data_IF_908251450505
#
_entry.id   IF_908251450505
#
_cell.length_a   1.000
_cell.length_b   1.000
_cell.length_c   1.000
_cell.angle_alpha   90.00
_cell.angle_beta   90.00
_cell.angle_gamma   90.00
#
_symmetry.space_group_name_H-M   'P 1'
#
loop_
_entity.id
_entity.type
_entity.pdbx_description
1 polymer ?
#
# COMPACT_ATOMS: atom_id res chain seq x y z
N UNK A 1 -12.88 5.11 -0.06
CA UNK A 1 -12.54 4.25 -1.39
C UNK A 1 -12.04 5.10 -2.55
N UNK A 2 -10.66 4.23 -2.92
CA UNK A 2 -10.73 5.03 -4.71
C UNK A 2 -11.41 4.79 -5.48
N UNK A 3 -12.49 5.58 -5.90
CA UNK A 3 -13.59 5.38 -7.10
C UNK A 3 -13.89 3.94 -8.01
N UNK A 4 -11.96 3.42 -8.05
CA UNK A 4 -11.86 2.45 -9.46
C UNK A 4 -11.08 0.98 -9.02
N UNK A 5 -11.59 0.78 -7.61
CA UNK A 5 -11.48 -0.90 -6.89
C UNK A 5 -12.64 -1.29 -6.47
N UNK A 6 -12.14 -2.71 -7.25
CA UNK A 6 -13.63 -3.81 -7.11
C UNK A 6 -12.76 -4.94 -6.36
N UNK A 7 -13.70 -5.10 -5.46
CA UNK A 7 -13.17 -6.31 -4.83
C UNK A 7 -14.40 -7.66 -5.18
N UNK A 8 -13.79 -8.78 -5.16
CA UNK A 8 -14.51 -9.74 -5.42
C UNK A 8 -14.18 -11.00 -4.84
N UNK A 9 -14.79 -12.03 -4.45
CA UNK A 9 -14.76 -13.57 -4.32
C UNK A 9 -15.45 -14.48 -5.40
N UNK A 10 -14.90 -14.68 -6.59
CA UNK A 10 -15.78 -15.62 -7.25
C UNK A 10 -16.41 -16.95 -6.08
N UNK A 11 -17.57 -17.25 -6.76
CA UNK A 11 -18.37 -18.57 -5.98
C UNK A 11 -17.96 -19.71 -6.00
N UNK A 12 -16.78 -19.66 -7.23
CA UNK A 12 -16.47 -21.19 -7.61
C UNK A 12 -15.17 -21.50 -6.83
N UNK A 13 -14.75 -20.76 -6.09
CA UNK A 13 -13.63 -20.89 -4.99
C UNK A 13 -14.22 -20.92 -3.79
N UNK A 14 -12.89 -22.00 -2.88
CA UNK A 14 -13.51 -21.93 -1.46
C UNK A 14 -13.48 -19.86 -0.97
N UNK A 15 -14.58 -19.78 0.34
CA UNK A 15 -14.63 -18.49 0.96
C UNK A 15 -13.30 -17.96 1.82
N UNK A 16 -12.84 -16.48 1.15
CA UNK A 16 -11.40 -16.47 2.00
C UNK A 16 -11.72 -15.96 3.00
N UNK A 17 -10.77 -16.44 4.49
CA UNK A 17 -10.52 -16.42 5.68
C UNK A 17 -9.99 -14.92 5.90
N UNK A 18 -10.40 -13.76 5.54
CA UNK A 18 -9.98 -12.33 6.18
C UNK A 18 -8.89 -12.22 4.96
N UNK A 19 -9.36 -11.78 3.81
CA UNK A 19 -8.99 -11.26 2.53
C UNK A 19 -10.07 -11.40 1.48
N UNK A 20 -9.48 -10.83 0.43
CA UNK A 20 -10.15 -10.73 -1.05
C UNK A 20 -9.56 -11.67 -2.09
N UNK A 21 -9.52 -12.42 -2.56
CA UNK A 21 -9.43 -13.53 -3.56
C UNK A 21 -8.78 -12.43 -5.22
N UNK A 22 -9.36 -11.34 -5.49
CA UNK A 22 -9.32 -10.58 -6.56
C UNK A 22 -9.74 -8.97 -6.00
N UNK A 23 -8.75 -8.46 -6.48
CA UNK A 23 -8.72 -6.63 -6.03
C UNK A 23 -8.35 -6.58 -7.26
N UNK A 24 -9.38 -5.52 -8.55
CA UNK A 24 -9.16 -5.21 -9.37
C UNK A 24 -9.32 -3.82 -9.73
N UNK A 25 -8.02 -2.82 -9.93
CA UNK A 25 -7.88 -1.64 -9.89
C UNK A 25 -7.87 -1.08 -11.26
N UNK A 26 -8.88 -0.18 -11.87
CA UNK A 26 -9.46 0.25 -13.14
C UNK A 26 -9.11 1.89 -13.48
N UNK A 27 -8.68 2.63 -14.63
CA UNK A 27 -8.75 3.77 -14.67
C UNK A 27 -6.96 4.46 -14.67
N UNK A 28 -6.98 5.45 -14.90
CA UNK A 28 -5.97 6.64 -14.55
C UNK A 28 -5.60 6.37 -13.11
N UNK A 29 -4.55 5.43 -12.42
CA UNK A 29 -4.34 5.06 -11.46
C UNK A 29 -1.97 5.44 -11.01
N UNK A 30 -2.13 5.67 -10.05
CA UNK A 30 -0.62 5.89 -9.77
C UNK A 30 -0.31 4.59 -8.38
N UNK A 31 0.36 3.14 -9.36
CA UNK A 31 0.72 2.35 -8.48
C UNK A 31 1.78 2.77 -7.43
N UNK A 32 2.13 1.95 -5.94
CA UNK A 32 3.23 2.14 -5.09
C UNK A 32 3.38 0.77 -4.68
N UNK A 33 4.76 0.59 -4.72
CA UNK A 33 5.03 -0.45 -4.28
C UNK A 33 5.88 -0.42 -2.88
N UNK A 34 5.45 -1.02 -1.96
CA UNK A 34 6.32 -0.83 -0.78
C UNK A 34 6.96 -1.70 -0.29
N UNK A 35 8.50 -1.92 -0.10
CA UNK A 35 9.44 -3.42 0.07
C UNK A 35 8.67 -3.30 1.57
N UNK A 36 9.56 -4.89 1.99
CA UNK A 36 9.70 -5.48 3.37
C UNK A 36 9.82 -5.06 4.70
N UNK A 37 8.46 -5.04 5.69
CA UNK A 37 8.52 -4.03 6.34
C UNK A 37 8.96 -5.37 7.44
N UNK A 38 10.11 -5.05 8.56
CA UNK A 38 10.14 -5.57 9.43
C UNK A 38 9.79 -5.10 10.73
N UNK A 39 9.70 -5.77 12.12
CA UNK A 39 9.11 -4.89 12.95
C UNK A 39 10.70 -4.52 13.93
N UNK A 40 11.15 -3.44 12.96
CA UNK A 40 12.23 -2.15 13.93
C UNK A 40 12.27 -1.25 14.16
N UNK A 41 12.39 -0.74 14.94
CA UNK A 41 12.39 0.77 15.34
C UNK A 41 13.60 1.76 14.46
N UNK A 42 13.38 3.05 14.92
CA UNK A 42 14.25 3.96 14.09
C UNK A 42 15.92 3.95 14.23
N UNK A 43 15.93 3.32 15.50
CA UNK A 43 17.63 2.77 15.37
C UNK A 43 18.32 1.02 14.94
N UNK A 44 17.19 0.52 14.07
CA UNK A 44 17.20 -0.90 13.27
C UNK A 44 17.31 -1.73 14.42
N UNK A 45 16.66 -1.63 15.35
CA UNK A 45 16.53 -2.71 16.31
C UNK A 45 15.38 -2.94 16.41
N UNK A 46 15.30 -4.91 16.11
CA UNK A 46 13.90 -5.74 16.80
C UNK A 46 13.36 -5.22 17.52
N UNK A 47 12.07 -4.97 18.04
CA UNK A 47 11.52 -4.81 18.82
C UNK A 47 10.70 -5.21 19.64
N UNK A 48 10.30 -5.57 21.11
CA UNK A 48 9.95 -6.71 21.95
C UNK A 48 10.84 -7.36 22.34
N UNK A 49 10.79 -8.64 23.15
CA UNK A 49 11.48 -9.49 23.71
C UNK A 49 12.02 -10.75 22.47
N UNK A 50 13.13 -11.27 22.83
CA UNK A 50 13.52 -12.49 22.16
C UNK A 50 12.22 -13.12 21.99
N UNK A 51 11.34 -13.31 20.32
CA UNK A 51 10.73 -14.32 20.02
C UNK A 51 9.53 -13.25 20.35
N UNK A 52 9.02 -12.33 20.82
CA UNK A 52 7.81 -11.61 20.77
C UNK A 52 7.11 -11.36 19.00
N UNK A 53 6.70 -11.93 18.85
CA UNK A 53 6.06 -12.23 17.46
C UNK A 53 4.82 -11.11 16.92
N UNK A 54 4.22 -10.64 18.08
CA UNK A 54 2.83 -10.11 18.33
C UNK A 54 3.58 -8.35 18.33
N UNK A 55 4.66 -8.10 18.94
CA UNK A 55 5.50 -6.79 18.82
C UNK A 55 6.06 -6.58 17.81
N UNK A 56 6.71 -7.32 17.05
CA UNK A 56 7.49 -7.66 16.09
C UNK A 56 6.21 -7.27 14.82
N UNK A 57 5.19 -7.86 14.92
CA UNK A 57 4.12 -7.84 13.67
C UNK A 57 3.60 -6.51 14.02
N UNK A 58 3.16 -6.20 15.24
CA UNK A 58 2.62 -4.49 15.04
C UNK A 58 3.52 -3.83 14.35
N UNK A 59 4.92 -3.32 15.42
CA UNK A 59 5.81 -2.76 14.52
C UNK A 59 6.17 -2.78 13.25
N UNK A 60 6.01 -3.74 12.65
CA UNK A 60 6.29 -3.64 10.76
C UNK A 60 5.17 -3.21 9.87
N UNK A 61 3.40 -3.36 10.84
CA UNK A 61 2.69 -3.15 10.11
C UNK A 61 1.96 -1.14 10.42
N UNK A 62 3.19 -1.41 11.79
CA UNK A 62 2.88 0.46 11.77
C UNK A 62 4.13 1.20 10.98
N UNK A 63 5.33 0.28 10.85
CA UNK A 63 6.40 0.84 9.53
C UNK A 63 6.26 1.10 7.83
N UNK A 64 4.90 0.23 7.78
CA UNK A 64 4.12 -0.27 6.79
C UNK A 64 2.94 1.50 6.46
N UNK A 65 2.63 1.34 7.59
CA UNK A 65 1.83 2.43 7.74
C UNK A 65 2.39 4.03 7.52
N UNK A 66 3.71 4.08 8.22
CA UNK A 66 4.62 4.79 8.17
C UNK A 66 5.01 5.54 6.03
N UNK A 67 5.14 4.32 5.74
CA UNK A 67 5.81 4.19 4.48
C UNK A 67 4.62 4.28 3.30
N UNK A 68 3.30 3.70 3.73
CA UNK A 68 2.14 4.68 3.21
C UNK A 68 2.12 6.01 2.99
N UNK A 69 2.22 6.55 4.16
CA UNK A 69 1.75 7.81 4.80
C UNK A 69 2.81 8.80 4.07
N UNK A 70 4.16 8.39 3.88
CA UNK A 70 4.86 8.94 2.70
C UNK A 70 4.75 9.11 1.28
N UNK A 71 4.03 8.48 0.57
CA UNK A 71 3.49 8.04 -0.43
C UNK A 71 2.16 9.15 -0.70
N UNK A 72 1.48 9.32 0.53
CA UNK A 72 -0.17 9.96 0.67
C UNK A 72 -0.70 9.23 0.21
N UNK A 73 -0.68 7.60 0.87
CA UNK A 73 -1.44 6.63 0.46
C UNK A 73 -1.80 6.21 2.61
N UNK A 74 -2.69 5.34 2.39
CA UNK A 74 -3.45 4.68 3.39
C UNK A 74 -3.30 3.49 3.61
N UNK A 75 -4.31 2.57 4.77
CA UNK A 75 -4.37 1.06 4.31
C UNK A 75 -5.44 0.53 3.63
N UNK A 76 -6.52 1.77 2.77
CA UNK A 76 -7.68 2.00 2.62
C UNK A 76 -7.40 1.63 0.92
N UNK A 77 -5.49 1.91 0.83
CA UNK A 77 -5.48 2.06 -0.85
C UNK A 77 -4.89 1.04 -0.95
N UNK A 78 -4.50 0.09 -0.01
CA UNK A 78 -3.81 -1.36 -0.24
C UNK A 78 -4.81 -2.35 -1.09
N UNK A 79 -3.98 -2.86 -2.50
CA UNK A 79 -4.58 -3.74 -3.09
C UNK A 79 -4.61 -5.45 -2.81
N UNK A 80 -2.97 -5.38 -2.22
CA UNK A 80 -2.25 -6.61 -2.05
C UNK A 80 -1.19 -6.08 -0.66
N UNK A 81 -1.34 -7.61 0.24
CA UNK A 81 -0.34 -7.84 0.93
C UNK A 81 0.04 -9.22 0.45
N UNK A 82 1.69 -8.95 1.14
CA UNK A 82 2.27 -10.37 1.09
C UNK A 82 3.40 -10.52 2.34
N UNK A 83 3.11 -12.02 3.39
CA UNK A 83 3.19 -11.78 4.48
C UNK A 83 4.10 -13.17 4.33
N UNK A 84 5.39 -12.77 5.14
CA UNK A 84 6.42 -13.27 4.79
C UNK A 84 6.55 -14.56 7.09
N UNK A 85 6.24 -15.32 7.38
CA UNK A 85 6.66 -15.83 8.93
C UNK A 85 7.39 -16.47 8.79
N UNK A 86 8.61 -16.46 9.36
CA UNK A 86 9.27 -17.83 9.97
C UNK A 86 8.43 -19.09 10.77
N UNK A 87 7.32 -18.98 11.48
CA UNK A 87 6.69 -19.90 11.87
C UNK A 87 4.95 -19.95 12.15
N UNK A 88 4.74 -20.88 11.60
CA UNK A 88 3.03 -20.21 10.50
C UNK A 88 2.47 -20.82 11.80
N UNK A 89 2.79 -21.34 13.30
CA UNK A 89 2.06 -21.41 14.73
C UNK A 89 1.53 -19.74 14.79
N UNK A 90 2.27 -19.19 14.35
CA UNK A 90 2.07 -17.21 14.75
C UNK A 90 0.87 -16.69 13.63
N UNK A 91 0.25 -17.44 12.69
CA UNK A 91 -1.00 -17.27 11.90
C UNK A 91 -2.00 -16.84 12.47
N UNK A 92 -2.37 -17.41 13.71
CA UNK A 92 -3.42 -16.44 14.77
C UNK A 92 -3.33 -15.09 15.39
N UNK A 93 -1.92 -15.36 15.61
CA UNK A 93 -1.95 -14.00 16.46
C UNK A 93 -1.13 -12.66 15.10
N UNK A 94 -0.53 -13.24 13.97
CA UNK A 94 -0.87 -12.76 12.39
C UNK A 94 -2.12 -12.07 11.75
N UNK A 95 -3.48 -12.59 11.89
CA UNK A 95 -4.39 -12.43 11.54
C UNK A 95 -4.93 -11.17 12.72
N UNK A 96 -4.92 -11.53 13.83
CA UNK A 96 -5.28 -10.42 15.07
C UNK A 96 -4.68 -8.84 14.63
N UNK A 97 -3.35 -9.11 14.59
CA UNK A 97 -2.93 -7.64 14.17
C UNK A 97 -3.31 -7.00 12.77
N UNK A 98 -3.25 -7.88 11.87
CA UNK A 98 -3.10 -7.34 10.58
C UNK A 98 -4.92 -6.60 10.74
N UNK A 99 -5.73 -7.30 10.96
CA UNK A 99 -7.27 -6.89 10.99
C UNK A 99 -7.16 -5.87 12.24
N UNK A 100 -6.02 -4.82 12.50
CA UNK A 100 -6.14 -3.84 13.33
C UNK A 100 -5.72 -2.93 12.33
N UNK A 101 -5.43 -3.11 11.10
CA UNK A 101 -4.61 -1.84 10.05
C UNK A 101 -5.56 -1.95 9.05
N UNK A 102 -6.19 -3.27 8.34
CA UNK A 102 -6.83 -3.51 7.14
C UNK A 102 -8.51 -2.93 7.82
N UNK A 103 -8.90 -2.96 6.47
CA UNK A 103 -10.36 -2.73 6.49
C UNK A 103 -11.16 -4.07 6.45
N UNK A 104 -11.48 -4.77 7.08
CA UNK A 104 -12.18 -6.74 7.16
C UNK A 104 -12.99 -6.95 6.59
N UNK A 105 -14.07 -5.21 6.13
CA UNK A 105 -15.66 -5.96 5.19
C UNK A 105 -14.80 -5.87 3.61
N UNK A 106 -13.64 -5.04 3.67
CA UNK A 106 -13.49 -4.83 2.42
C UNK A 106 -11.86 -5.00 2.17
N UNK A 107 -10.85 -6.84 2.17
CA UNK A 107 -9.76 -6.73 2.60
C UNK A 107 -8.88 -6.73 1.74
N UNK A 108 -7.88 -6.28 1.36
CA UNK A 108 -7.20 -6.83 0.40
C UNK A 108 -6.70 -8.03 -0.04
N UNK A 109 -6.05 -8.44 -0.98
CA UNK A 109 -5.59 -9.24 -2.01
C UNK A 109 -4.80 -9.90 -0.65
N UNK A 110 -4.20 -11.12 -0.11
CA UNK A 110 -3.01 -11.76 0.77
C UNK A 110 -2.96 -12.65 0.37
N UNK A 111 -1.33 -13.05 0.33
CA UNK A 111 -0.87 -14.03 0.50
C UNK A 111 0.20 -14.27 1.72
N UNK A 112 0.16 -15.29 2.29
CA UNK A 112 1.12 -15.63 3.44
C UNK A 112 1.46 -16.88 3.62
N UNK A 113 2.79 -16.91 3.42
CA UNK A 113 4.15 -17.99 3.43
C UNK A 113 4.74 -18.22 4.46
N UNK A 114 5.38 -19.18 5.25
CA UNK A 114 5.82 -19.49 6.12
C UNK A 114 7.26 -19.60 5.03
N UNK A 115 8.79 -19.30 5.72
CA UNK A 115 9.90 -19.00 5.26
C UNK A 115 10.75 -19.46 5.94
N UNK A 116 12.23 -19.55 5.44
CA UNK A 116 13.15 -20.74 6.56
C UNK A 116 13.75 -19.39 7.06
N UNK A 117 13.80 -17.90 6.61
CA UNK A 117 14.81 -16.96 7.02
C UNK A 117 13.86 -15.56 6.57
N UNK A 118 14.15 -14.81 7.30
CA UNK A 118 14.39 -13.10 7.47
C UNK A 118 15.68 -12.55 7.09
N UNK A 119 15.63 -11.46 6.37
CA UNK A 119 16.98 -10.72 6.09
C UNK A 119 17.36 -10.38 7.09
N UNK A 120 17.01 -10.08 8.83
CA UNK A 120 17.61 -10.00 9.82
C UNK A 120 17.46 -11.31 10.87
N UNK A 121 18.47 -11.44 11.11
CA UNK A 121 18.95 -11.89 12.53
C UNK A 121 17.25 -12.14 13.34
N UNK A 122 16.45 -13.13 14.23
CA UNK A 122 15.61 -12.42 15.13
C UNK A 122 14.38 -12.06 14.57
N UNK A 123 14.59 -11.75 13.31
CA UNK A 123 12.97 -10.79 12.78
C UNK A 123 12.44 -12.38 12.27
N UNK A 124 10.81 -12.55 12.94
CA UNK A 124 9.69 -13.31 12.88
C UNK A 124 8.55 -12.84 12.04
N UNK A 125 8.42 -11.56 11.19
CA UNK A 125 7.40 -11.29 10.59
C UNK A 125 8.16 -10.51 9.80
N UNK A 126 7.31 -10.51 8.35
CA UNK A 126 7.81 -9.01 7.38
C UNK A 126 7.09 -8.98 6.48
N UNK A 127 5.92 -7.71 6.09
CA UNK A 127 5.08 -7.57 5.68
C UNK A 127 5.77 -6.90 4.27
N UNK A 128 5.05 -6.81 3.36
CA UNK A 128 5.31 -5.76 1.72
C UNK A 128 3.62 -5.65 1.09
N UNK A 129 3.48 -4.54 0.59
CA UNK A 129 2.43 -4.25 0.13
C UNK A 129 2.70 -3.19 -1.28
N UNK A 130 1.49 -3.32 -2.20
CA UNK A 130 0.47 -2.70 -3.11
C UNK A 130 -0.32 -1.89 -2.85
N UNK A 131 0.07 -0.59 -3.16
CA UNK A 131 -0.76 0.19 -2.94
C UNK A 131 -1.34 1.20 -4.09
N UNK A 132 -3.11 1.52 -4.31
CA UNK A 132 -3.27 2.62 -5.75
C UNK A 132 -4.13 3.62 -5.27
N UNK A 133 -3.30 5.13 -5.84
CA UNK A 133 -4.01 5.86 -5.49
C UNK A 133 -4.75 6.18 -7.23
N UNK A 134 -5.97 7.46 -6.96
CA UNK A 134 -6.56 7.65 -8.12
C UNK A 134 -5.33 8.36 -8.94
N UNK A 135 -4.79 8.32 -10.00
CA UNK A 135 -4.17 9.43 -10.58
C UNK A 135 -4.28 10.89 -10.22
N UNK A 136 -3.40 11.29 -9.69
CA UNK A 136 -3.74 13.17 -9.28
C UNK A 136 -4.27 13.51 -10.67
N UNK A 137 -5.16 14.15 -10.60
CA UNK A 137 -6.08 14.91 -11.77
C UNK A 137 -4.54 15.44 -12.56
N UNK A 138 -4.19 15.14 -13.50
CA UNK A 138 -2.98 15.72 -13.82
C UNK A 138 -3.18 17.35 -14.45
N UNK A 139 -2.74 17.85 -14.10
CA UNK A 139 -2.90 19.39 -14.16
C UNK A 139 -3.07 19.89 -15.33
N UNK A 140 -4.17 19.86 -16.13
CA UNK A 140 -4.91 20.21 -17.06
C UNK A 140 -5.50 21.92 -16.57
N UNK A 141 -5.18 22.52 -15.36
CA UNK A 141 -4.72 23.65 -15.22
C UNK A 141 -3.64 24.30 -15.36
N UNK A 142 -2.31 23.21 -15.84
CA UNK A 142 -1.12 24.02 -16.18
C UNK A 142 -1.09 24.41 -17.40
N UNK A 143 -1.49 23.34 -18.50
CA UNK A 143 -1.86 23.35 -19.96
C UNK A 143 -2.96 24.22 -19.72
N UNK A 144 -3.67 24.69 -19.45
CA UNK A 144 -4.58 25.82 -19.60
C UNK A 144 -3.93 27.04 -19.67
N UNK A 145 -3.26 26.86 -18.32
CA UNK A 145 -2.35 28.27 -18.07
C UNK A 145 -1.06 28.54 -19.12
N UNK A 146 -0.82 27.32 -19.48
CA UNK A 146 0.69 27.72 -20.94
C UNK A 146 -0.24 28.13 -21.56
N UNK A 147 -0.88 27.63 -22.27
CA UNK A 147 -2.20 27.81 -23.57
C UNK A 147 -2.57 29.18 -23.44
N UNK A 148 -3.20 29.67 -22.41
CA UNK A 148 -3.33 30.97 -22.39
C UNK A 148 -2.21 32.56 -22.70
N UNK A 149 -1.29 31.84 -21.66
CA UNK A 149 -0.06 32.85 -21.55
C UNK A 149 0.65 32.72 -23.06
N UNK A 150 0.80 31.84 -23.88
CA UNK A 150 1.48 31.66 -25.19
C UNK A 150 0.01 32.37 -25.97
N UNK A 151 -1.26 32.09 -26.00
CA UNK A 151 -2.23 33.41 -26.67
C UNK A 151 -2.05 34.52 -26.66
N UNK A 152 -1.91 35.12 -25.17
CA UNK A 152 -1.44 36.58 -24.80
C UNK A 152 -0.26 37.14 -25.31
N UNK A 153 0.94 36.50 -25.58
CA UNK A 153 1.52 36.65 -26.11
C UNK A 153 2.19 36.68 -27.94
N UNK A 154 1.02 36.05 -28.47
CA UNK A 154 0.92 35.50 -29.56
C UNK A 154 -0.27 37.42 -30.52
N UNK A 155 -0.70 37.44 -29.26
CA UNK A 155 -1.93 38.40 -29.78
C UNK A 155 -1.39 40.07 -29.51
N UNK A 156 -0.31 40.21 -28.31
CA UNK A 156 0.59 41.23 -28.29
C UNK A 156 1.78 41.70 -29.66
N UNK A 157 2.36 40.75 -29.89
CA UNK A 157 3.30 40.80 -31.03
C UNK A 157 2.53 40.97 -31.98
N UNK A 158 1.51 40.46 -32.46
CA UNK A 158 0.33 40.79 -33.79
C UNK A 158 0.35 42.15 -33.68
N UNK A 159 -0.06 42.95 -32.36
CA UNK A 159 -0.70 44.44 -32.42
C UNK A 159 0.76 45.56 -32.58
N UNK A 160 2.15 44.92 -31.78
CA UNK A 160 3.12 45.86 -32.13
C UNK A 160 3.86 46.01 -33.83
N UNK A 161 3.10 44.75 -34.47
CA UNK A 161 3.93 45.25 -35.97
C UNK A 161 2.65 45.86 -37.19
N UNK A 162 1.64 46.25 -36.46
CA UNK A 162 0.80 47.31 -36.73
C UNK A 162 0.70 48.89 -36.66
#
# INVERSE_FOLDING_TARGET
>A
MPANLRFSNPSTIAKPPGYTHVVEATGPNRLIYIAGQLGLDLDNKLVGDLGDFRAQAVRAFENLKAALASAGAGFEHVIKLNNYLVDMRHIGIFREVRDMFVNTAAPPASTTVAISQLAREGALFEVEAIAVLPAAKAAAAGAKKAARKSAKKAKVAKKKRR
#
